data_IF_161745728404
#
_entry.id   IF_161745728404
#
_cell.length_a   1.000
_cell.length_b   1.000
_cell.length_c   1.000
_cell.angle_alpha   90.00
_cell.angle_beta   90.00
_cell.angle_gamma   90.00
#
_symmetry.space_group_name_H-M   'P 1'
#
loop_
_entity.id
_entity.type
_entity.pdbx_description
1 polymer ?
#
# COMPACT_ATOMS: atom_id res chain seq x y z
N UNK A 1 -16.57 43.96 -33.29
CA UNK A 1 -15.94 42.59 -32.47
C UNK A 1 -16.14 42.54 -30.78
N UNK A 2 -16.82 41.37 -30.85
CA UNK A 2 -17.42 40.87 -29.80
C UNK A 2 -16.45 40.07 -29.31
N UNK A 3 -15.96 40.10 -28.11
CA UNK A 3 -14.49 39.61 -27.11
C UNK A 3 -14.81 39.04 -26.04
N UNK A 4 -16.42 38.30 -25.65
CA UNK A 4 -16.74 38.37 -24.26
C UNK A 4 -17.47 36.89 -24.27
N UNK A 5 -17.05 35.71 -24.96
CA UNK A 5 -17.74 34.22 -24.75
C UNK A 5 -16.04 33.13 -24.71
N UNK A 6 -15.06 33.38 -24.98
CA UNK A 6 -14.02 32.09 -24.42
C UNK A 6 -13.65 32.03 -23.19
N UNK A 7 -13.56 32.44 -22.06
CA UNK A 7 -12.71 32.48 -21.00
C UNK A 7 -13.65 31.98 -20.03
N UNK A 8 -14.83 31.85 -20.03
CA UNK A 8 -15.55 31.22 -18.71
C UNK A 8 -15.30 29.70 -18.96
N UNK A 9 -14.84 28.87 -20.61
CA UNK A 9 -15.06 27.53 -20.54
C UNK A 9 -14.09 26.82 -19.82
N UNK A 10 -12.92 27.45 -20.07
CA UNK A 10 -11.78 26.78 -19.38
C UNK A 10 -11.42 26.72 -18.27
N UNK A 11 -11.76 27.06 -17.31
CA UNK A 11 -12.14 27.21 -15.58
C UNK A 11 -13.01 26.27 -15.42
N UNK A 12 -14.29 25.10 -15.90
CA UNK A 12 -14.76 24.39 -15.60
C UNK A 12 -14.21 23.21 -15.67
N UNK A 13 -13.01 23.14 -17.12
CA UNK A 13 -12.24 21.97 -17.20
C UNK A 13 -11.32 21.58 -16.11
N UNK A 14 -10.42 22.77 -15.33
CA UNK A 14 -10.00 22.59 -14.70
C UNK A 14 -9.81 21.90 -13.85
N UNK A 15 -11.14 21.90 -13.26
CA UNK A 15 -12.22 21.84 -11.56
C UNK A 15 -12.26 19.93 -11.99
N UNK A 16 -12.42 19.15 -13.01
CA UNK A 16 -12.69 18.14 -13.17
C UNK A 16 -11.50 17.24 -13.82
N UNK A 17 -10.63 17.86 -13.95
CA UNK A 17 -9.24 16.88 -13.95
C UNK A 17 -8.78 16.45 -12.02
N UNK A 18 -9.73 16.66 -11.46
CA UNK A 18 -9.14 16.77 -9.83
C UNK A 18 -9.93 15.03 -9.21
N UNK A 19 -10.47 14.91 -10.40
CA UNK A 19 -11.15 13.49 -9.75
C UNK A 19 -10.46 12.07 -10.63
N UNK A 20 -9.39 11.65 -10.00
CA UNK A 20 -8.55 10.55 -10.67
C UNK A 20 -9.70 9.25 -9.83
N UNK A 21 -10.69 8.86 -10.78
CA UNK A 21 -11.69 7.94 -9.89
C UNK A 21 -11.05 6.64 -9.75
N UNK A 22 -10.06 6.39 -10.05
CA UNK A 22 -9.41 5.30 -9.39
C UNK A 22 -8.59 5.27 -8.12
N UNK A 23 -8.48 6.64 -7.47
CA UNK A 23 -8.16 7.07 -5.99
C UNK A 23 -8.62 5.87 -4.98
N UNK A 24 -8.31 5.52 -4.28
CA UNK A 24 -8.23 4.63 -3.18
C UNK A 24 -9.24 4.78 -1.85
N UNK A 25 -10.69 4.51 -1.66
CA UNK A 25 -11.35 4.79 -0.47
C UNK A 25 -11.04 3.53 0.36
N UNK A 26 -10.67 3.30 0.88
CA UNK A 26 -10.39 2.28 1.86
C UNK A 26 -10.11 2.88 3.41
N UNK A 27 -10.29 1.88 4.51
CA UNK A 27 -9.80 1.81 5.71
C UNK A 27 -9.66 0.93 6.07
N UNK A 28 -7.92 0.57 5.78
CA UNK A 28 -7.42 -0.57 6.66
C UNK A 28 -7.35 -0.71 7.99
N UNK A 29 -8.10 -1.91 8.76
CA UNK A 29 -7.71 -2.15 10.31
C UNK A 29 -6.06 -2.18 10.79
N UNK A 30 -6.51 -1.87 11.82
CA UNK A 30 -5.71 -2.52 12.75
C UNK A 30 -5.41 -3.88 12.96
N UNK A 31 -4.28 -4.73 12.69
CA UNK A 31 -4.13 -6.11 12.96
C UNK A 31 -3.89 -6.54 11.58
N UNK A 32 -4.67 -5.87 10.17
CA UNK A 32 -4.90 -6.84 9.37
C UNK A 32 -3.46 -6.90 8.30
N UNK A 33 -2.81 -7.70 7.49
CA UNK A 33 -2.36 -7.62 7.04
C UNK A 33 -1.86 -7.42 5.10
N UNK A 34 -1.15 -6.50 4.91
CA UNK A 34 -1.26 -6.44 3.52
C UNK A 34 0.25 -7.33 3.00
N UNK A 35 -0.16 -7.54 1.73
CA UNK A 35 0.90 -8.87 0.98
C UNK A 35 1.49 -8.26 0.18
N UNK A 36 2.51 -8.70 -0.09
CA UNK A 36 3.67 -7.54 -1.11
C UNK A 36 4.80 -8.56 -1.59
N UNK A 37 4.24 -8.48 -3.10
CA UNK A 37 5.47 -9.62 -3.93
C UNK A 37 6.42 -8.49 -4.26
N UNK A 38 7.85 -9.37 -3.70
CA UNK A 38 8.86 -8.27 -3.57
C UNK A 38 9.67 -8.18 -4.98
N UNK A 39 9.67 -7.11 -5.78
CA UNK A 39 9.82 -6.81 -7.17
C UNK A 39 11.32 -5.85 -7.17
N UNK A 40 12.09 -5.33 -6.43
CA UNK A 40 13.18 -4.69 -6.16
C UNK A 40 13.46 -5.05 -4.96
N UNK A 41 14.73 -4.76 -4.61
CA UNK A 41 15.43 -4.80 -3.18
C UNK A 41 16.87 -4.19 -3.32
N UNK A 42 16.97 -2.57 -2.73
CA UNK A 42 17.96 -2.63 -1.95
C UNK A 42 18.12 -1.99 -0.58
N UNK A 43 17.75 -0.31 -0.11
CA UNK A 43 18.14 -0.20 1.25
C UNK A 43 16.55 -0.41 1.57
N UNK A 44 15.75 -0.16 0.74
CA UNK A 44 13.92 -0.61 0.73
C UNK A 44 13.66 -1.48 -0.66
N UNK A 45 12.78 -2.35 0.46
CA UNK A 45 12.24 -3.44 -0.06
C UNK A 45 10.60 -2.83 -0.61
N UNK A 46 10.33 -2.98 -2.48
CA UNK A 46 9.47 -2.17 -2.92
C UNK A 46 8.52 -3.37 -3.67
N UNK A 47 7.43 -3.91 -3.89
CA UNK A 47 6.23 -4.24 -4.40
C UNK A 47 5.35 -4.18 -4.53
N UNK A 48 4.72 -5.09 -5.52
CA UNK A 48 2.89 -4.27 -5.52
C UNK A 48 2.38 -5.60 -4.60
N UNK A 49 1.22 -4.72 -3.88
CA UNK A 49 0.18 -5.53 -3.35
C UNK A 49 -0.71 -6.34 -3.95
N UNK A 50 -0.86 -7.57 -3.20
CA UNK A 50 -1.54 -8.53 -3.31
C UNK A 50 -2.90 -8.77 -2.77
N UNK A 51 -3.78 -9.21 -3.78
CA UNK A 51 -5.25 -9.22 -2.93
C UNK A 51 -4.81 -10.69 -2.39
N UNK A 52 -5.71 -10.35 -1.17
CA UNK A 52 -5.89 -11.69 0.38
C UNK A 52 -5.77 -12.72 -0.18
N UNK A 53 -6.70 -13.43 -1.22
CA UNK A 53 -6.99 -14.84 -2.35
C UNK A 53 -5.74 -15.43 -2.31
N UNK A 54 -4.24 -14.64 -2.63
CA UNK A 54 -3.21 -14.86 -2.88
C UNK A 54 -2.60 -16.14 -1.92
N UNK A 55 -3.18 -16.24 -0.72
CA UNK A 55 -2.49 -16.81 0.32
C UNK A 55 -4.02 -17.94 0.59
N UNK A 56 -4.39 -19.15 0.02
CA UNK A 56 -5.42 -20.07 -0.05
C UNK A 56 -6.16 -20.22 1.90
N UNK A 57 -6.56 -19.18 2.38
CA UNK A 57 -7.11 -19.17 3.95
C UNK A 57 -8.39 -18.26 3.99
N UNK A 58 -8.82 -18.15 5.57
CA UNK A 58 -9.93 -17.68 6.02
C UNK A 58 -9.47 -16.07 6.55
N UNK A 59 -9.29 -15.37 5.49
CA UNK A 59 -9.48 -13.91 5.47
C UNK A 59 -11.00 -13.41 6.13
N UNK A 60 -10.84 -12.41 6.97
CA UNK A 60 -12.04 -11.56 6.79
C UNK A 60 -12.66 -10.77 6.24
N UNK A 61 -13.69 -10.65 5.61
CA UNK A 61 -14.53 -10.16 4.23
C UNK A 61 -13.74 -8.38 4.32
N UNK A 62 -13.79 -7.76 5.92
CA UNK A 62 -13.03 -6.27 5.47
C UNK A 62 -11.48 -6.87 4.72
N UNK A 63 -10.44 -7.56 5.31
CA UNK A 63 -9.73 -7.80 4.43
C UNK A 63 -9.33 -7.75 3.28
N UNK A 64 -10.36 -8.83 2.50
CA UNK A 64 -10.86 -8.98 1.03
C UNK A 64 -10.64 -7.32 0.75
N UNK A 65 -12.23 -7.10 1.10
CA UNK A 65 -12.67 -5.71 0.40
C UNK A 65 -11.40 -4.65 0.40
N UNK A 66 -10.68 -4.28 1.33
CA UNK A 66 -9.67 -3.32 1.73
C UNK A 66 -8.88 -3.75 0.19
N UNK A 67 -8.33 -5.22 0.34
CA UNK A 67 -7.01 -5.68 -0.43
C UNK A 67 -7.44 -5.68 -2.07
N UNK A 68 -9.01 -5.91 -2.10
CA UNK A 68 -9.16 -5.36 -3.75
C UNK A 68 -9.22 -4.33 -4.31
N UNK A 69 -9.32 -2.92 -3.08
CA UNK A 69 -9.44 -1.78 -3.82
C UNK A 69 -8.18 -1.23 -4.01
N UNK A 70 -7.25 -1.75 -2.93
CA UNK A 70 -5.66 -1.57 -2.93
C UNK A 70 -5.00 -1.90 -4.48
N UNK A 71 -5.60 -3.14 -5.01
CA UNK A 71 -4.99 -3.77 -6.21
C UNK A 71 -5.70 -3.39 -7.34
N UNK A 72 -7.03 -2.92 -7.81
CA UNK A 72 -7.77 -2.55 -8.24
C UNK A 72 -6.80 -0.57 -8.84
N UNK A 73 -6.42 0.11 -7.77
CA UNK A 73 -5.83 1.32 -7.22
C UNK A 73 -4.51 1.41 -7.50
N UNK A 74 -3.74 -0.11 -8.19
CA UNK A 74 -2.33 -0.09 -8.63
C UNK A 74 -1.58 0.13 -7.26
N UNK A 75 -1.69 -0.05 -6.19
CA UNK A 75 -1.13 0.36 -4.59
C UNK A 75 0.51 -0.67 -5.17
N UNK A 76 1.11 0.49 -4.50
CA UNK A 76 2.58 -0.51 -4.48
C UNK A 76 2.90 -0.09 -3.07
N UNK A 77 3.90 -0.78 -2.37
CA UNK A 77 3.79 -0.64 -1.05
C UNK A 77 5.91 -0.72 -0.77
N UNK A 78 6.06 -0.42 -0.12
CA UNK A 78 7.45 0.00 0.11
C UNK A 78 8.33 0.50 1.60
N UNK A 79 8.89 -0.99 2.28
CA UNK A 79 9.34 -0.82 3.30
C UNK A 79 10.96 -0.87 3.29
N UNK A 80 11.43 -0.08 4.48
CA UNK A 80 12.64 0.18 4.35
C UNK A 80 13.29 -0.69 6.16
N UNK A 81 13.48 -2.19 5.72
CA UNK A 81 14.18 -2.95 6.82
C UNK A 81 15.31 -2.46 7.65
N UNK A 82 15.67 -2.79 8.42
CA UNK A 82 16.50 -2.67 9.14
C UNK A 82 17.76 -3.53 10.12
N UNK A 83 18.19 -4.37 9.77
CA UNK A 83 19.20 -5.32 10.91
C UNK A 83 18.88 -5.50 12.32
N UNK A 84 18.38 -5.39 13.14
CA UNK A 84 18.26 -5.84 14.53
C UNK A 84 19.10 -6.94 15.03
N UNK A 85 19.96 -7.07 15.53
CA UNK A 85 21.27 -7.40 15.51
C UNK A 85 21.33 -8.52 16.77
N UNK A 86 20.29 -7.88 17.73
CA UNK A 86 19.99 -8.28 18.43
C UNK A 86 18.73 -9.59 18.96
N UNK A 87 18.04 -9.76 17.43
CA UNK A 87 17.00 -10.52 16.94
C UNK A 87 17.19 -11.56 15.88
N UNK A 88 18.44 -11.00 14.99
CA UNK A 88 18.72 -11.87 14.23
C UNK A 88 17.91 -11.17 12.96
N UNK A 89 17.31 -10.76 13.07
CA UNK A 89 16.09 -9.99 11.84
C UNK A 89 15.92 -8.62 11.64
N UNK A 90 15.62 -9.12 10.31
CA UNK A 90 15.01 -7.79 9.35
C UNK A 90 13.92 -6.90 9.86
N UNK A 91 13.77 -5.80 10.43
CA UNK A 91 12.63 -5.09 11.48
C UNK A 91 12.33 -4.00 10.57
N UNK A 92 11.03 -3.92 10.28
CA UNK A 92 10.63 -2.77 10.18
C UNK A 92 9.83 -2.01 10.80
N UNK A 93 9.12 -0.92 11.37
CA UNK A 93 8.24 -0.05 12.45
C UNK A 93 7.00 0.49 11.18
N UNK A 94 6.86 0.85 10.02
CA UNK A 94 5.99 1.88 9.24
C UNK A 94 6.36 0.82 7.66
N UNK A 95 5.56 1.22 6.54
CA UNK A 95 5.66 1.16 5.40
C UNK A 95 5.24 2.40 4.84
N UNK A 96 5.57 1.95 3.36
CA UNK A 96 4.58 3.81 2.51
C UNK A 96 3.87 3.00 1.29
N UNK A 97 2.23 3.47 1.54
CA UNK A 97 1.50 2.85 0.52
C UNK A 97 1.58 3.97 -0.58
N UNK A 98 1.50 4.14 -1.91
CA UNK A 98 1.16 5.00 -3.01
C UNK A 98 0.72 3.50 -3.74
N UNK A 99 -0.48 4.82 -4.13
CA UNK A 99 -1.66 4.63 -5.16
C UNK A 99 -1.85 5.48 -6.45
N UNK A 100 -2.24 4.99 -7.55
CA UNK A 100 -2.81 5.92 -8.63
C UNK A 100 -3.90 6.73 -7.64
N UNK A 101 -4.00 7.92 -8.38
CA UNK A 101 -4.33 9.21 -7.83
C UNK A 101 -4.51 9.55 -5.99
N UNK A 102 -3.69 8.90 -5.03
CA UNK A 102 -4.23 8.67 -3.83
C UNK A 102 -2.49 9.51 -3.58
N UNK A 103 -2.12 10.59 -2.20
CA UNK A 103 -1.29 10.62 -1.70
C UNK A 103 -0.58 9.39 -1.08
N UNK A 104 0.20 9.39 -1.12
CA UNK A 104 1.54 8.45 -0.26
C UNK A 104 1.12 8.34 0.66
N UNK A 105 0.71 7.73 1.63
CA UNK A 105 0.65 7.00 3.08
C UNK A 105 1.69 6.21 3.66
N UNK A 106 1.99 6.51 5.24
CA UNK A 106 2.68 5.71 6.03
C UNK A 106 1.68 5.27 6.54
N UNK A 107 1.93 3.81 6.48
CA UNK A 107 1.42 2.78 7.08
C UNK A 107 2.27 2.49 8.64
N UNK A 108 2.07 2.46 9.66
CA UNK A 108 2.50 1.64 11.13
C UNK A 108 2.12 0.37 11.11
N UNK A 109 3.32 -0.21 11.41
CA UNK A 109 3.10 -1.55 11.35
C UNK A 109 4.15 -2.73 11.86
N UNK A 110 4.56 -3.68 11.32
CA UNK A 110 5.58 -4.41 11.48
C UNK A 110 5.90 -5.73 9.92
N UNK A 111 6.53 -5.96 9.85
CA UNK A 111 7.09 -7.19 9.14
C UNK A 111 6.67 -8.75 9.70
N UNK A 112 6.71 -9.13 8.97
CA UNK A 112 6.07 -10.57 9.31
C UNK A 112 6.87 -12.05 8.85
N UNK A 113 7.45 -13.36 8.96
CA UNK A 113 7.90 -13.91 8.38
C UNK A 113 6.64 -15.17 8.01
N UNK A 114 7.00 -16.06 7.13
CA UNK A 114 5.96 -17.27 6.81
C UNK A 114 5.29 -17.65 7.94
N UNK A 115 6.40 -17.72 8.79
CA UNK A 115 5.39 -18.59 10.47
C UNK A 115 4.80 -17.56 11.21
N UNK A 116 4.72 -16.05 10.78
CA UNK A 116 3.85 -15.09 11.91
C UNK A 116 4.74 -14.70 12.68
N UNK A 117 6.58 -14.73 12.71
CA UNK A 117 7.05 -14.24 13.56
C UNK A 117 8.06 -13.08 13.28
N UNK A 118 7.68 -11.94 14.27
CA UNK A 118 7.89 -10.43 13.71
C UNK A 118 9.52 -10.30 13.01
N UNK A 119 9.39 -9.71 11.83
CA UNK A 119 10.53 -9.61 11.18
C UNK A 119 11.24 -10.87 10.31
N UNK A 120 12.08 -10.44 9.66
CA UNK A 120 12.81 -11.90 8.90
C UNK A 120 13.76 -12.06 8.62
N UNK A 121 14.63 -12.83 8.22
CA UNK A 121 15.99 -13.85 8.41
C UNK A 121 16.49 -12.96 6.83
N UNK A 122 15.77 -12.91 6.10
CA UNK A 122 16.32 -12.33 4.90
C UNK A 122 15.08 -11.99 3.87
N UNK A 123 15.20 -11.60 3.01
CA UNK A 123 14.34 -11.02 1.58
C UNK A 123 14.82 -11.63 0.36
N UNK A 124 14.35 -12.15 -0.61
CA UNK A 124 14.39 -12.03 -2.39
C UNK A 124 13.43 -11.23 -3.06
N UNK A 125 14.24 -11.58 -4.39
CA UNK A 125 12.79 -10.69 -5.04
C UNK A 125 11.78 -12.17 -5.42
N UNK A 126 10.37 -11.79 -5.59
CA UNK A 126 9.70 -12.62 -5.78
C UNK A 126 8.99 -13.24 -4.22
N UNK A 127 9.89 -12.76 -3.30
CA UNK A 127 9.13 -13.49 -2.26
C UNK A 127 7.66 -12.47 -1.79
N UNK A 128 6.73 -13.53 -1.04
CA UNK A 128 5.31 -12.87 -0.59
C UNK A 128 5.85 -12.32 0.67
N UNK A 129 5.58 -11.05 1.11
CA UNK A 129 5.91 -10.24 2.49
C UNK A 129 4.90 -9.61 3.17
N UNK A 130 4.55 -10.04 3.96
CA UNK A 130 3.44 -9.73 5.17
C UNK A 130 3.98 -8.53 6.18
N UNK A 131 3.21 -7.60 5.84
CA UNK A 131 3.17 -6.34 6.70
C UNK A 131 1.63 -5.98 7.50
N UNK A 132 2.00 -6.42 8.56
CA UNK A 132 0.81 -6.29 9.40
C UNK A 132 0.90 -4.63 10.61
N UNK A 133 -0.62 -4.30 9.74
CA UNK A 133 -0.88 -3.47 10.87
C UNK A 133 -1.68 -2.80 12.16
N UNK A 134 -0.54 -1.84 12.42
CA UNK A 134 -0.65 -1.52 14.06
C UNK A 134 -2.06 -0.62 14.27
N UNK A 135 -1.95 -0.02 13.64
CA UNK A 135 -3.13 1.15 13.41
C UNK A 135 -3.98 1.33 12.42
N UNK A 136 -5.27 1.95 12.69
CA UNK A 136 -6.25 1.85 11.27
C UNK A 136 -5.68 3.06 10.29
N UNK A 137 -5.56 3.22 9.34
CA UNK A 137 -5.57 3.94 8.54
C UNK A 137 -5.94 4.36 7.41
N UNK A 138 -7.00 5.65 7.03
CA UNK A 138 -7.74 5.89 5.93
C UNK A 138 -6.63 6.03 4.72
N UNK A 139 -7.24 5.47 3.80
CA UNK A 139 -5.85 5.37 2.20
C UNK A 139 -7.16 6.41 1.18
N UNK A 140 -6.70 7.26 1.09
CA UNK A 140 -8.14 8.54 0.36
C UNK A 140 -7.06 9.34 -0.35
#
# INVERSE_FOLDING_TARGET
MSITKFSLIALCAALMAGCNDNAPNVTIPAGSRIFIKANHLDDTLTGKVLPTEWKAGNFEKSEYNFSQVLVESNCSFEVAPQWDSRVKRLMADKGTLTCDGAVSRELPGYLVDDQGMVGRNGVAVGDIIAFVISSSVAVE
#
